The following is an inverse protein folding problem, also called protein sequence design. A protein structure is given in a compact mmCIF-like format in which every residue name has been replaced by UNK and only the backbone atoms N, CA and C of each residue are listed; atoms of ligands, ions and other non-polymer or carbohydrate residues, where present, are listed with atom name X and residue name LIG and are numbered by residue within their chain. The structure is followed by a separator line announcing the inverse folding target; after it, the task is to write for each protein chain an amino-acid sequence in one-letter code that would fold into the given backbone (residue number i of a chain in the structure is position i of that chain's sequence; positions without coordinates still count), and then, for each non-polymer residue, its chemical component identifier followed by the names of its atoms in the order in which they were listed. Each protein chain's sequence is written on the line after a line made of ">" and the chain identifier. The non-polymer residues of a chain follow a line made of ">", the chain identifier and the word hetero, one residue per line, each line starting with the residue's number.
data_IF_507744675261
#
_entry.id   IF_507744675261
#
_cell.length_a   1.000
_cell.length_b   1.000
_cell.length_c   1.000
_cell.angle_alpha   90.00
_cell.angle_beta   90.00
_cell.angle_gamma   90.00
#
_symmetry.space_group_name_H-M   'P 1'
#
loop_
_entity.id
_entity.type
_entity.pdbx_description
1 polymer ?
#
# COMPACT_ATOMS: atom_id res chain seq x y z
N UNK A 1 -57.76 38.67 -8.21
CA UNK A 1 -56.23 38.75 -8.53
C UNK A 1 -55.46 38.01 -8.59
N UNK A 2 -54.59 37.27 -9.91
CA UNK A 2 -54.09 36.76 -10.11
C UNK A 2 -52.56 37.22 -10.71
N UNK A 3 -51.46 37.03 -10.11
CA UNK A 3 -50.33 37.60 -10.47
C UNK A 3 -49.80 36.79 -11.41
N UNK A 4 -49.16 36.94 -12.69
CA UNK A 4 -48.67 36.18 -13.41
C UNK A 4 -47.76 37.09 -13.49
N UNK A 5 -46.27 36.18 -13.24
CA UNK A 5 -45.19 36.14 -13.08
C UNK A 5 -44.55 35.97 -14.83
N UNK A 6 -44.27 36.83 -15.47
CA UNK A 6 -43.82 36.89 -16.51
C UNK A 6 -41.86 36.74 -16.58
N UNK A 7 -41.12 35.24 -16.06
CA UNK A 7 -40.20 34.98 -16.45
C UNK A 7 -39.45 35.24 -17.75
N UNK A 8 -38.46 36.13 -18.10
CA UNK A 8 -37.74 36.02 -19.61
C UNK A 8 -36.71 35.34 -19.46
N UNK A 9 -37.08 34.86 -20.69
CA UNK A 9 -35.79 33.45 -21.17
C UNK A 9 -35.00 34.60 -21.99
N UNK A 10 -33.82 34.39 -21.53
CA UNK A 10 -32.44 35.24 -22.02
C UNK A 10 -32.36 33.50 -22.51
N UNK A 11 -31.92 33.95 -24.36
CA UNK A 11 -31.40 33.34 -25.35
C UNK A 11 -29.70 33.03 -25.20
N UNK A 12 -29.20 32.19 -24.41
CA UNK A 12 -27.45 32.20 -24.39
C UNK A 12 -27.21 31.50 -25.88
N UNK A 13 -26.97 32.14 -26.84
CA UNK A 13 -26.12 31.83 -28.24
C UNK A 13 -24.72 32.37 -28.36
N UNK A 14 -23.83 31.24 -28.06
CA UNK A 14 -22.07 31.65 -27.99
C UNK A 14 -21.91 31.70 -29.22
N UNK A 15 -21.44 33.24 -29.11
CA UNK A 15 -20.63 34.13 -30.40
C UNK A 15 -19.81 33.10 -30.98
N UNK A 16 -19.97 32.85 -32.27
CA UNK A 16 -19.14 33.16 -33.75
C UNK A 16 -16.90 32.70 -33.40
N UNK A 17 -17.05 32.01 -33.84
CA UNK A 17 -16.11 31.27 -34.12
C UNK A 17 -15.42 32.00 -35.69
N UNK A 18 -14.80 33.27 -35.50
CA UNK A 18 -14.12 33.38 -37.21
C UNK A 18 -13.20 32.42 -37.91
N UNK A 19 -13.65 32.29 -38.78
CA UNK A 19 -13.02 31.20 -39.90
C UNK A 19 -11.84 32.17 -40.39
N UNK A 20 -10.78 31.49 -40.28
CA UNK A 20 -9.65 31.91 -40.92
C UNK A 20 -9.48 31.01 -41.87
N UNK A 21 -9.42 31.68 -43.01
CA UNK A 21 -9.32 31.27 -44.33
C UNK A 21 -7.59 30.93 -44.60
N UNK A 22 -6.90 29.65 -44.47
CA UNK A 22 -5.87 30.05 -44.95
C UNK A 22 -5.65 28.94 -46.05
N UNK A 23 -5.34 28.89 -47.18
CA UNK A 23 -5.60 27.83 -48.32
C UNK A 23 -3.97 27.46 -48.61
N UNK A 24 -3.65 25.78 -48.27
CA UNK A 24 -2.74 25.44 -49.12
C UNK A 24 -3.32 24.47 -49.49
N UNK A 25 -3.03 23.87 -50.89
CA UNK A 25 -3.29 22.63 -51.67
C UNK A 25 -2.65 21.42 -50.92
N UNK A 26 -2.99 20.05 -50.44
CA UNK A 26 -2.39 18.65 -50.85
C UNK A 26 -3.97 18.57 -51.18
N UNK A 27 -3.21 17.86 -52.31
CA UNK A 27 -3.77 16.70 -52.76
C UNK A 27 -3.24 15.57 -52.11
N UNK A 28 -4.04 14.58 -51.60
CA UNK A 28 -3.55 13.46 -50.82
C UNK A 28 -5.13 13.01 -50.94
N UNK A 29 -4.73 11.58 -51.31
CA UNK A 29 -5.52 10.26 -52.75
C UNK A 29 -6.61 10.59 -51.59
N UNK A 30 -8.13 9.90 -52.25
CA UNK A 30 -9.56 9.67 -52.26
C UNK A 30 -9.10 7.74 -51.41
N UNK A 31 -8.17 7.38 -50.12
CA UNK A 31 -9.06 6.68 -49.42
C UNK A 31 -10.30 6.50 -49.57
N UNK A 32 -11.15 5.70 -50.50
CA UNK A 32 -12.83 5.42 -49.94
C UNK A 32 -12.50 4.97 -48.79
N UNK A 33 -13.10 5.75 -47.67
CA UNK A 33 -13.78 5.60 -46.82
C UNK A 33 -15.17 4.43 -47.12
N UNK A 34 -15.35 3.40 -46.57
CA UNK A 34 -16.11 2.20 -47.15
C UNK A 34 -16.95 2.11 -45.59
N UNK A 35 -18.16 2.70 -45.86
CA UNK A 35 -19.68 2.79 -44.37
C UNK A 35 -20.00 1.23 -43.68
N UNK A 36 -18.53 0.45 -43.81
CA UNK A 36 -18.93 -0.69 -42.86
C UNK A 36 -18.38 -0.74 -41.58
N UNK A 37 -17.81 -0.42 -41.01
CA UNK A 37 -17.55 -0.39 -39.45
C UNK A 37 -18.21 0.53 -38.33
N UNK A 38 -19.51 1.81 -39.21
CA UNK A 38 -20.37 2.35 -37.91
C UNK A 38 -21.09 1.50 -37.16
N UNK A 39 -21.39 0.41 -38.23
CA UNK A 39 -22.67 -0.56 -37.84
C UNK A 39 -22.09 -1.63 -36.64
N UNK A 40 -20.93 -2.40 -36.84
CA UNK A 40 -19.96 -2.60 -36.09
C UNK A 40 -19.31 -2.39 -34.98
N UNK A 41 -19.30 -1.11 -35.33
CA UNK A 41 -18.92 -0.14 -33.97
C UNK A 41 -20.14 0.02 -32.89
N UNK A 42 -21.44 0.27 -33.28
CA UNK A 42 -22.50 0.10 -32.77
C UNK A 42 -22.94 -1.13 -32.24
N UNK A 43 -22.73 -2.01 -33.22
CA UNK A 43 -23.10 -3.45 -32.14
C UNK A 43 -21.83 -3.81 -31.30
N UNK A 44 -20.69 -3.83 -31.30
CA UNK A 44 -19.81 -3.78 -29.95
C UNK A 44 -20.51 -2.41 -28.77
N UNK A 45 -20.83 -1.48 -28.77
CA UNK A 45 -21.28 -0.42 -27.83
C UNK A 45 -22.16 -1.28 -27.27
N UNK A 46 -23.43 -1.27 -28.03
CA UNK A 46 -24.27 -2.34 -27.42
C UNK A 46 -23.96 -3.83 -26.78
N UNK A 47 -23.09 -4.23 -27.27
CA UNK A 47 -22.67 -5.57 -26.39
C UNK A 47 -22.19 -5.01 -25.26
N UNK A 48 -21.20 -4.17 -25.32
CA UNK A 48 -20.51 -3.64 -23.84
C UNK A 48 -21.71 -2.99 -22.83
N UNK A 49 -22.57 -2.56 -23.35
CA UNK A 49 -23.95 -1.96 -22.77
C UNK A 49 -24.82 -3.19 -22.01
N UNK A 50 -25.00 -3.90 -22.96
CA UNK A 50 -25.36 -5.05 -22.53
C UNK A 50 -24.33 -6.36 -20.87
N UNK A 51 -23.41 -5.91 -21.72
CA UNK A 51 -22.34 -6.86 -20.44
C UNK A 51 -22.09 -6.23 -19.27
N UNK A 52 -22.46 -3.97 -19.09
CA UNK A 52 -22.99 -3.89 -18.28
C UNK A 52 -24.21 -4.40 -17.51
N UNK A 53 -24.22 -5.66 -16.61
CA UNK A 53 -25.33 -6.40 -16.15
C UNK A 53 -25.81 -4.89 -15.31
N UNK A 54 -27.10 -4.50 -15.28
CA UNK A 54 -27.60 -3.37 -14.42
C UNK A 54 -27.23 -4.25 -13.07
N UNK A 55 -26.60 -3.27 -12.75
CA UNK A 55 -25.82 -3.99 -10.86
C UNK A 55 -27.39 -3.57 -10.28
N UNK A 56 -27.96 -4.91 -9.53
CA UNK A 56 -29.04 -4.10 -8.97
C UNK A 56 -28.61 -3.87 -7.72
N UNK A 57 -28.85 -2.59 -7.53
CA UNK A 57 -29.37 -1.58 -6.36
C UNK A 57 -28.60 -2.33 -4.90
N UNK A 58 -28.16 -2.24 -4.50
CA UNK A 58 -27.77 -2.93 -2.77
C UNK A 58 -29.50 -2.39 -1.90
N UNK A 59 -30.46 -3.07 -1.64
CA UNK A 59 -31.27 -3.01 -0.35
C UNK A 59 -31.26 -2.23 0.58
N UNK A 60 -32.34 -1.75 1.41
CA UNK A 60 -31.94 -1.11 2.56
C UNK A 60 -31.67 -2.26 3.48
N UNK A 61 -32.36 -3.49 3.15
CA UNK A 61 -32.77 -4.55 4.56
C UNK A 61 -30.73 -5.55 4.33
N UNK A 62 -30.13 -4.97 3.18
CA UNK A 62 -29.08 -5.19 3.02
C UNK A 62 -28.17 -5.17 3.83
N UNK A 63 -27.93 -3.69 4.09
CA UNK A 63 -27.58 -2.57 4.95
C UNK A 63 -27.90 -2.91 6.35
N UNK A 64 -29.16 -3.55 6.80
CA UNK A 64 -29.62 -3.37 8.23
C UNK A 64 -29.42 -4.42 8.32
N UNK A 65 -28.90 -5.61 7.45
CA UNK A 65 -28.00 -7.21 7.90
C UNK A 65 -26.33 -6.92 8.56
N UNK A 66 -25.92 -5.76 7.95
CA UNK A 66 -24.47 -5.78 8.04
C UNK A 66 -24.76 -4.84 9.19
N UNK A 67 -25.75 -3.83 9.26
CA UNK A 67 -25.51 -3.07 10.97
C UNK A 67 -25.77 -4.03 12.13
N UNK A 68 -26.88 -4.96 11.90
CA UNK A 68 -26.64 -6.58 13.14
C UNK A 68 -25.47 -7.21 13.52
N UNK A 69 -24.66 -7.75 12.02
CA UNK A 69 -23.85 -8.22 11.87
C UNK A 69 -22.79 -7.59 13.09
N UNK A 70 -22.41 -6.13 12.48
CA UNK A 70 -21.42 -5.13 13.82
C UNK A 70 -21.83 -5.32 14.69
N UNK A 71 -23.33 -4.80 14.93
CA UNK A 71 -23.56 -5.07 16.30
C UNK A 71 -23.25 -6.13 17.04
N UNK A 72 -23.79 -7.48 16.66
CA UNK A 72 -23.25 -8.77 17.10
C UNK A 72 -21.94 -8.97 17.21
N UNK A 73 -21.44 -8.58 16.59
CA UNK A 73 -19.72 -8.82 16.68
C UNK A 73 -18.92 -8.14 17.89
N UNK A 74 -19.33 -6.94 18.01
CA UNK A 74 -19.01 -6.05 18.55
C UNK A 74 -19.52 -6.02 20.07
N UNK A 75 -20.79 -6.41 20.58
CA UNK A 75 -21.28 -6.51 21.53
C UNK A 75 -21.94 -7.49 22.50
N UNK A 76 -21.95 -8.60 21.68
CA UNK A 76 -22.63 -9.54 21.74
C UNK A 76 -21.73 -10.54 22.31
N UNK A 77 -20.54 -10.85 22.75
CA UNK A 77 -19.90 -11.95 22.94
C UNK A 77 -19.59 -13.15 21.39
N UNK A 78 -20.63 -12.75 20.70
CA UNK A 78 -20.99 -13.51 19.64
C UNK A 78 -19.65 -13.24 18.81
N UNK A 79 -18.42 -13.58 18.80
CA UNK A 79 -17.35 -13.39 18.07
C UNK A 79 -16.85 -14.95 17.76
N UNK A 80 -17.83 -14.83 16.29
CA UNK A 80 -18.05 -16.40 16.24
C UNK A 80 -17.42 -16.14 14.36
N UNK A 81 -16.17 -17.24 14.27
CA UNK A 81 -15.58 -17.15 12.61
C UNK A 81 -16.78 -17.45 11.33
N UNK A 82 -18.05 -17.90 12.03
CA UNK A 82 -19.08 -17.82 10.73
C UNK A 82 -19.41 -16.44 10.64
N UNK A 83 -19.80 -15.55 11.83
CA UNK A 83 -20.40 -14.19 11.73
C UNK A 83 -19.30 -13.23 10.98
N UNK A 84 -17.87 -13.47 11.38
CA UNK A 84 -17.21 -12.72 10.72
C UNK A 84 -16.84 -13.00 9.24
N UNK A 85 -16.82 -14.23 8.62
CA UNK A 85 -16.89 -14.72 7.20
C UNK A 85 -18.34 -14.01 6.58
N UNK A 86 -19.40 -13.82 6.88
CA UNK A 86 -21.07 -13.36 6.50
C UNK A 86 -20.40 -11.95 6.64
N UNK A 87 -20.62 -10.95 7.16
CA UNK A 87 -19.64 -9.42 7.47
C UNK A 87 -18.85 -9.01 6.58
N UNK A 88 -17.57 -9.64 6.03
CA UNK A 88 -16.80 -10.02 4.84
C UNK A 88 -17.12 -10.13 3.52
N UNK A 89 -18.19 -11.41 3.62
CA UNK A 89 -18.73 -11.80 2.10
C UNK A 89 -19.72 -10.28 1.93
N UNK A 90 -20.66 -9.06 2.98
CA UNK A 90 -21.44 -8.51 2.72
C UNK A 90 -20.70 -7.57 2.22
N UNK A 91 -19.45 -7.18 2.82
CA UNK A 91 -18.63 -6.04 2.73
C UNK A 91 -17.88 -6.65 1.28
N UNK A 92 -17.64 -7.52 1.13
CA UNK A 92 -17.18 -7.83 -0.32
C UNK A 92 -17.89 -7.75 -1.56
N UNK A 93 -19.29 -7.80 -1.33
CA UNK A 93 -20.45 -7.41 -2.59
C UNK A 93 -20.94 -6.05 -2.32
N UNK A 94 -20.25 -5.50 -1.13
CA UNK A 94 -20.39 -3.82 -1.10
C UNK A 94 -19.65 -3.30 -2.10
N UNK A 95 -18.15 -3.37 -1.62
CA UNK A 95 -16.64 -3.36 -2.87
C UNK A 95 -17.48 -3.73 -3.91
N UNK A 96 -18.01 -4.96 -4.61
CA UNK A 96 -18.30 -4.87 -5.57
C UNK A 96 -19.48 -4.33 -6.53
N UNK A 97 -20.16 -3.53 -5.89
CA UNK A 97 -21.47 -3.13 -6.45
C UNK A 97 -21.02 -1.70 -6.31
N UNK A 98 -20.07 -0.80 -5.61
CA UNK A 98 -19.41 0.03 -5.71
C UNK A 98 -18.43 0.38 -6.93
N UNK A 99 -17.58 -0.36 -6.75
CA UNK A 99 -16.24 -0.39 -7.51
C UNK A 99 -17.15 -0.42 -9.39
N UNK A 100 -18.39 -1.08 -9.38
CA UNK A 100 -18.72 -1.12 -10.67
C UNK A 100 -19.51 0.11 -10.51
N UNK A 101 -19.75 0.48 -10.04
CA UNK A 101 -20.06 2.48 -10.09
C UNK A 101 -19.16 2.99 -10.43
N UNK A 102 -17.95 2.83 -10.05
CA UNK A 102 -16.66 3.45 -9.93
C UNK A 102 -16.83 4.36 -8.66
N UNK A 103 -17.57 4.48 -7.93
CA UNK A 103 -17.85 5.03 -6.59
C UNK A 103 -16.61 5.43 -5.70
N UNK A 104 -16.34 5.81 -5.17
CA UNK A 104 -15.05 5.79 -3.98
C UNK A 104 -15.70 5.52 -2.70
N UNK A 105 -16.98 5.19 -2.50
CA UNK A 105 -17.22 4.58 -1.26
C UNK A 105 -16.88 3.18 -0.99
N UNK A 106 -16.39 2.26 -2.36
CA UNK A 106 -16.10 1.29 -2.60
C UNK A 106 -14.65 0.75 -1.60
N UNK A 107 -13.85 2.18 -1.46
CA UNK A 107 -12.42 2.02 -0.75
C UNK A 107 -13.04 2.40 0.83
N UNK A 108 -14.26 2.55 1.54
CA UNK A 108 -14.28 2.42 2.77
C UNK A 108 -14.78 1.19 3.16
N UNK A 109 -15.45 -0.10 2.03
CA UNK A 109 -15.72 -1.41 2.41
C UNK A 109 -15.01 -1.95 2.60
N UNK A 110 -13.41 -1.66 1.57
CA UNK A 110 -12.20 -2.51 1.24
C UNK A 110 -11.52 -1.94 2.87
N UNK A 111 -11.82 -1.10 3.36
CA UNK A 111 -11.16 -0.96 4.56
C UNK A 111 -11.57 -1.30 5.69
N UNK A 112 -13.41 -1.72 5.77
CA UNK A 112 -14.12 -2.13 6.14
C UNK A 112 -13.73 -4.02 6.51
N UNK A 113 -13.30 -4.28 5.41
CA UNK A 113 -12.86 -6.21 5.45
C UNK A 113 -11.72 -6.21 6.28
N UNK A 114 -10.34 -4.80 5.76
CA UNK A 114 -9.29 -5.13 6.27
C UNK A 114 -9.17 -4.77 8.01
N UNK A 115 -9.94 -4.19 8.21
CA UNK A 115 -10.13 -3.51 10.18
C UNK A 115 -10.40 -5.02 10.38
N UNK A 116 -11.80 -5.49 9.89
CA UNK A 116 -12.44 -6.73 10.34
C UNK A 116 -11.28 -8.28 10.89
N UNK A 117 -10.75 -8.21 9.30
CA UNK A 117 -9.69 -9.54 9.21
C UNK A 117 -8.30 -8.99 10.21
N UNK A 118 -7.82 -7.82 10.39
CA UNK A 118 -6.39 -7.26 11.30
C UNK A 118 -7.35 -7.04 12.70
N UNK A 119 -8.33 -7.62 13.30
CA UNK A 119 -8.58 -7.28 14.39
C UNK A 119 -7.95 -8.28 15.34
N UNK A 120 -7.61 -7.64 16.59
CA UNK A 120 -7.28 -9.04 17.38
C UNK A 120 -7.97 -10.53 17.44
N UNK A 121 -8.99 -9.91 18.12
CA UNK A 121 -10.11 -11.15 18.30
C UNK A 121 -10.37 -12.14 17.12
N UNK A 122 -10.09 -11.78 15.50
CA UNK A 122 -10.33 -12.21 14.47
C UNK A 122 -8.91 -13.28 14.26
N UNK A 123 -7.93 -12.11 14.51
CA UNK A 123 -6.94 -12.84 14.71
C UNK A 123 -6.34 -14.47 15.40
N UNK A 124 -7.00 -14.30 16.67
CA UNK A 124 -7.11 -15.25 17.71
C UNK A 124 -8.09 -16.53 16.92
N UNK A 125 -8.93 -16.10 16.47
CA UNK A 125 -10.12 -17.23 16.21
C UNK A 125 -9.30 -17.93 14.89
N UNK A 126 -9.05 -17.37 14.09
CA UNK A 126 -8.08 -17.98 12.94
C UNK A 126 -7.11 -18.96 13.63
N UNK A 127 -5.99 -18.35 14.78
CA UNK A 127 -5.24 -19.05 14.93
C UNK A 127 -5.90 -20.63 15.56
N UNK A 128 -6.69 -20.38 16.79
CA UNK A 128 -7.32 -21.73 17.46
C UNK A 128 -7.69 -22.02 16.56
N UNK A 129 -8.28 -22.31 15.24
CA UNK A 129 -9.18 -22.90 14.03
C UNK A 129 -7.88 -23.45 13.70
N UNK A 130 -6.64 -22.68 13.04
CA UNK A 130 -5.55 -22.98 12.56
C UNK A 130 -4.93 -24.24 13.28
N UNK A 131 -4.76 -24.01 14.91
CA UNK A 131 -4.32 -25.04 16.10
C UNK A 131 -5.35 -26.14 16.09
N UNK A 132 -6.69 -25.99 15.87
CA UNK A 132 -7.27 -27.42 15.90
C UNK A 132 -7.39 -28.43 14.75
N UNK A 133 -6.99 -27.94 13.59
CA UNK A 133 -7.16 -28.75 12.54
C UNK A 133 -5.59 -29.46 12.43
N UNK A 134 -4.36 -28.22 12.86
CA UNK A 134 -3.50 -28.95 13.06
C UNK A 134 -2.99 -30.31 14.05
N UNK A 135 -3.84 -30.36 15.25
CA UNK A 135 -3.74 -31.30 15.56
C UNK A 135 -4.75 -32.05 15.62
N UNK A 136 -5.81 -32.14 14.94
CA UNK A 136 -6.48 -32.74 14.02
C UNK A 136 -5.72 -33.88 13.03
N UNK A 137 -4.88 -33.38 11.78
CA UNK A 137 -4.03 -33.95 11.39
C UNK A 137 -3.19 -34.64 11.79
N UNK A 138 -2.68 -34.10 13.01
CA UNK A 138 -1.94 -34.63 13.73
C UNK A 138 -2.00 -36.09 14.34
N UNK A 139 -3.66 -36.45 14.66
CA UNK A 139 -4.35 -37.55 15.30
C UNK A 139 -4.79 -38.27 14.01
N UNK A 140 -4.98 -37.95 13.24
CA UNK A 140 -4.82 -38.89 11.94
C UNK A 140 -4.02 -39.45 11.42
N UNK A 141 -2.73 -38.44 11.78
CA UNK A 141 -1.56 -39.51 11.51
C UNK A 141 -0.61 -40.30 12.26
N UNK A 142 -1.02 -40.60 13.63
CA UNK A 142 -0.64 -41.15 14.30
C UNK A 142 -1.82 -42.22 14.59
N UNK A 143 -3.08 -42.38 14.17
CA UNK A 143 -4.04 -43.85 14.33
C UNK A 143 -3.61 -44.07 12.85
N UNK A 144 -3.21 -43.44 11.65
CA UNK A 144 -2.75 -44.11 10.32
C UNK A 144 -1.72 -45.32 10.62
N UNK A 145 -0.14 -44.62 11.21
CA UNK A 145 1.13 -45.30 11.85
C UNK A 145 0.51 -46.52 12.67
N UNK A 146 -0.68 -46.13 13.57
CA UNK A 146 -0.96 -47.04 14.82
C UNK A 146 -1.56 -47.99 13.79
N UNK A 147 -2.52 -48.13 12.99
CA UNK A 147 -3.28 -49.31 12.55
C UNK A 147 -2.03 -49.85 11.29
N UNK A 148 -1.56 -49.13 10.91
CA UNK A 148 -0.52 -50.08 9.63
C UNK A 148 0.27 -50.75 10.62
N UNK A 149 1.30 -50.33 11.75
CA UNK A 149 1.97 -51.06 11.95
C UNK A 149 1.31 -52.00 13.08
N UNK A 150 0.32 -52.74 13.63
CA UNK A 150 -0.39 -53.27 13.97
C UNK A 150 -0.80 -54.64 12.78
N UNK A 151 -0.97 -54.01 11.87
CA UNK A 151 -1.12 -55.18 10.69
C UNK A 151 0.55 -55.24 10.12
N UNK A 152 1.43 -54.99 10.06
CA UNK A 152 2.61 -55.29 9.80
C UNK A 152 3.34 -55.82 10.93
N UNK A 153 3.26 -55.59 12.01
CA UNK A 153 4.12 -56.28 13.30
C UNK A 153 3.24 -57.86 13.57
N UNK A 154 2.30 -57.83 12.92
CA UNK A 154 1.43 -59.37 13.32
C UNK A 154 1.29 -60.11 11.56
N UNK A 155 1.94 -59.66 10.58
CA UNK A 155 2.15 -60.10 9.60
C UNK A 155 3.79 -60.14 8.81
N UNK A 156 4.85 -59.66 9.28
CA UNK A 156 6.02 -59.56 8.53
C UNK A 156 7.11 -60.91 9.17
N UNK A 157 6.66 -61.19 10.49
CA UNK A 157 7.49 -62.37 10.91
C UNK A 157 7.32 -63.48 11.01
N UNK A 158 6.33 -64.00 10.01
CA UNK A 158 5.81 -65.22 9.81
C UNK A 158 5.49 -65.79 8.43
N UNK A 159 6.23 -65.15 7.52
CA UNK A 159 5.55 -64.91 6.04
C UNK A 159 6.63 -65.79 5.49
N UNK A 160 8.07 -65.00 6.01
CA UNK A 160 9.58 -65.05 5.45
C UNK A 160 10.05 -66.76 5.88
N UNK A 161 9.68 -67.20 7.16
CA UNK A 161 9.95 -68.69 7.50
C UNK A 161 9.15 -69.85 7.41
N UNK A 162 8.39 -69.51 6.33
CA UNK A 162 7.40 -70.49 5.75
C UNK A 162 8.27 -71.15 4.88
N UNK A 163 9.69 -71.62 4.68
CA UNK A 163 10.91 -71.79 3.94
C UNK A 163 11.30 -73.03 4.56
N UNK A 164 11.49 -73.35 5.56
CA UNK A 164 11.96 -74.24 6.92
C UNK A 164 10.81 -75.06 7.63
N UNK A 165 9.58 -74.49 8.25
CA UNK A 165 8.93 -74.83 8.82
C UNK A 165 7.92 -76.43 8.35
N UNK A 166 8.88 -77.35 8.97
CA UNK A 166 8.83 -78.95 8.95
C UNK A 166 7.47 -79.59 9.52
N UNK A 167 6.68 -78.39 9.73
CA UNK A 167 5.51 -78.83 10.48
C UNK A 167 4.11 -78.87 8.91
N UNK A 168 4.41 -78.69 7.71
CA UNK A 168 3.89 -79.02 6.72
C UNK A 168 4.27 -80.75 6.27
N UNK A 169 4.86 -81.41 6.85
CA UNK A 169 4.91 -82.49 6.56
C UNK A 169 4.11 -83.92 7.65
N UNK A 170 3.79 -83.02 8.96
CA UNK A 170 2.87 -83.89 9.81
C UNK A 170 1.36 -83.64 9.69
N UNK A 171 0.64 -82.80 9.00
CA UNK A 171 -0.99 -83.48 9.02
C UNK A 171 -1.33 -83.50 7.53
N UNK A 172 -0.83 -84.47 6.71
CA UNK A 172 -1.28 -85.32 5.93
C UNK A 172 -1.52 -86.57 6.75
N UNK A 173 -2.69 -86.92 7.79
CA UNK A 173 -3.00 -87.94 8.47
C UNK A 173 -3.66 -88.56 7.66
N UNK A 174 -2.71 -89.30 6.96
CA UNK A 174 -3.74 -90.34 5.99
C UNK A 174 -4.58 -91.02 7.01
N UNK A 175 -5.95 -91.07 6.55
CA UNK A 175 -7.24 -91.69 7.29
C UNK A 175 -6.52 -93.22 7.34
N UNK A 176 -6.67 -93.68 8.29
CA UNK A 176 -6.39 -94.72 8.66
C UNK A 176 -6.83 -96.11 7.85
N UNK A 177 -6.11 -97.22 7.12
CA UNK A 177 -7.11 -98.14 6.25
C UNK A 177 -7.20 -98.95 7.18
N UNK A 178 -8.61 -98.82 7.27
CA UNK A 178 -9.31 -100.04 7.85
C UNK A 178 -10.75 -100.05 6.65
N UNK A 179 -10.67 -100.02 5.41
CA UNK A 179 -11.83 -99.83 4.51
C UNK A 179 -11.25 -101.05 3.35
N UNK A 180 -11.93 -102.01 3.28
CA UNK A 180 -10.99 -103.38 2.22
C UNK A 180 -10.80 -102.40 0.76
N UNK A 181 -10.08 -102.78 0.30
CA UNK A 181 -9.60 -101.88 -1.54
C UNK A 181 -10.59 -102.55 -2.28
N UNK A 182 -11.10 -102.25 -2.76
CA UNK A 182 -11.78 -102.50 -4.03
C UNK A 182 -11.30 -102.28 -4.84
N UNK A 183 -10.60 -102.85 -5.35
CA UNK A 183 -9.84 -102.86 -6.73
C UNK A 183 -8.78 -102.03 -7.01
N UNK A 184 -7.59 -102.25 -7.83
CA UNK A 184 -6.60 -101.19 -7.83
C UNK A 184 -7.05 -99.94 -9.23
N UNK A 185 -8.44 -99.87 -9.51
CA UNK A 185 -9.11 -99.13 -10.34
C UNK A 185 -9.28 -97.25 -9.98
N UNK A 186 -9.52 -97.67 -8.36
CA UNK A 186 -10.11 -96.28 -7.50
C UNK A 186 -8.83 -95.55 -7.18
N UNK A 187 -7.98 -96.09 -6.82
CA UNK A 187 -6.66 -95.35 -6.65
C UNK A 187 -6.09 -94.58 -7.95
N UNK A 188 -6.24 -95.13 -8.92
CA UNK A 188 -5.87 -94.51 -10.47
C UNK A 188 -6.85 -93.10 -10.63
N UNK A 189 -8.16 -93.32 -10.32
CA UNK A 189 -8.89 -92.53 -10.14
C UNK A 189 -8.65 -90.69 -8.98
N UNK A 190 -8.55 -91.62 -7.98
CA UNK A 190 -8.33 -90.90 -7.07
C UNK A 190 -6.95 -89.64 -7.01
N UNK A 191 -5.92 -90.74 -7.85
CA UNK A 191 -4.35 -90.00 -8.37
C UNK A 191 -5.22 -88.53 -9.39
N UNK A 192 -5.70 -89.09 -10.51
CA UNK A 192 -5.83 -88.33 -11.58
C UNK A 192 -7.16 -87.07 -11.21
N UNK A 193 -7.70 -87.03 -9.97
CA UNK A 193 -8.62 -85.92 -9.72
C UNK A 193 -8.13 -85.07 -8.61
N UNK A 194 -6.80 -85.90 -8.07
CA UNK A 194 -5.56 -85.08 -7.07
C UNK A 194 -4.89 -83.99 -7.94
N UNK A 195 -4.26 -84.61 -9.16
CA UNK A 195 -3.59 -84.14 -10.38
C UNK A 195 -3.84 -82.76 -11.00
N UNK A 196 -5.45 -83.07 -11.39
CA UNK A 196 -6.84 -81.94 -11.63
C UNK A 196 -6.83 -80.94 -10.28
N UNK A 197 -7.09 -80.97 -9.45
CA UNK A 197 -7.50 -79.94 -8.18
C UNK A 197 -5.27 -79.46 -7.74
N UNK A 198 -4.51 -80.05 -7.87
CA UNK A 198 -3.57 -79.63 -7.67
C UNK A 198 -3.37 -78.40 -9.19
N UNK A 199 -3.48 -78.81 -10.21
CA UNK A 199 -3.76 -77.71 -11.41
C UNK A 199 -4.04 -76.45 -11.18
N UNK A 200 -5.37 -76.69 -10.91
CA UNK A 200 -6.80 -75.91 -10.64
C UNK A 200 -5.79 -74.83 -9.66
N UNK A 201 -5.49 -74.85 -8.63
CA UNK A 201 -4.60 -74.21 -7.62
C UNK A 201 -3.34 -73.74 -7.98
N UNK A 202 -3.06 -74.29 -8.53
CA UNK A 202 -1.82 -73.78 -9.64
C UNK A 202 -2.08 -72.32 -10.41
N UNK A 203 -3.12 -72.63 -10.90
CA UNK A 203 -3.50 -71.88 -11.78
C UNK A 203 -4.23 -70.18 -11.34
N UNK A 204 -4.52 -70.62 -10.48
CA UNK A 204 -5.28 -69.60 -9.24
C UNK A 204 -4.32 -68.79 -8.62
N UNK A 205 -3.34 -69.42 -7.93
CA UNK A 205 -2.10 -68.75 -7.54
C UNK A 205 -1.75 -67.58 -8.55
N UNK A 206 -1.73 -68.46 -9.66
CA UNK A 206 -1.34 -67.28 -10.90
C UNK A 206 -1.80 -66.44 -11.40
N UNK A 207 -3.08 -66.53 -11.30
CA UNK A 207 -4.44 -65.86 -11.75
C UNK A 207 -4.28 -64.82 -10.97
N UNK A 208 -3.95 -64.69 -9.36
CA UNK A 208 -3.97 -63.88 -8.23
C UNK A 208 -2.77 -62.82 -8.31
N UNK A 209 -1.75 -63.78 -8.21
CA UNK A 209 -0.41 -63.04 -8.58
C UNK A 209 -0.37 -62.21 -9.60
N UNK A 210 -0.87 -62.11 -10.91
CA UNK A 210 -1.21 -61.54 -11.95
C UNK A 210 -1.68 -60.46 -11.69
N UNK A 211 -2.73 -60.48 -11.37
CA UNK A 211 -3.74 -59.35 -10.47
C UNK A 211 -3.45 -58.62 -10.24
N UNK A 212 -2.44 -59.46 -9.17
CA UNK A 212 -1.89 -58.13 -7.46
C UNK A 212 -0.64 -57.30 -8.53
N UNK A 213 0.39 -58.10 -9.48
CA UNK A 213 1.02 -57.28 -10.62
C UNK A 213 0.13 -56.12 -11.10
N UNK A 214 -0.70 -56.12 -11.59
CA UNK A 214 -1.52 -55.62 -12.73
C UNK A 214 -2.12 -54.31 -11.69
N UNK A 215 -2.67 -54.86 -10.44
CA UNK A 215 -3.16 -53.34 -9.49
C UNK A 215 -1.57 -52.62 -8.89
N UNK A 216 -0.63 -53.32 -8.70
CA UNK A 216 0.64 -52.48 -8.76
C UNK A 216 0.80 -51.75 -9.79
N UNK A 217 1.20 -52.20 -10.94
CA UNK A 217 1.47 -50.91 -12.18
C UNK A 217 0.66 -50.28 -12.20
N UNK A 218 -0.56 -49.87 -11.76
CA UNK A 218 -1.93 -49.17 -11.89
C UNK A 218 -1.74 -47.75 -10.78
N UNK A 219 -1.11 -48.66 -9.28
CA UNK A 219 -1.10 -47.72 -8.59
C UNK A 219 0.43 -46.80 -8.52
N UNK A 220 1.71 -47.67 -9.34
CA UNK A 220 2.82 -47.19 -9.70
C UNK A 220 2.05 -46.03 -10.98
N UNK A 221 1.68 -46.10 -11.73
CA UNK A 221 0.83 -45.14 -12.78
C UNK A 221 0.15 -44.19 -12.04
N UNK A 222 -0.56 -44.15 -10.71
CA UNK A 222 -1.19 -42.83 -10.73
C UNK A 222 -0.32 -42.15 -9.43
N UNK A 223 0.64 -42.85 -9.04
CA UNK A 223 1.63 -42.27 -8.29
C UNK A 223 2.86 -41.18 -9.23
N UNK A 224 2.75 -41.70 -10.56
CA UNK A 224 3.91 -40.93 -11.43
C UNK A 224 2.77 -39.56 -11.65
N UNK A 225 2.02 -40.14 -12.34
CA UNK A 225 0.61 -38.45 -12.71
C UNK A 225 0.62 -38.03 -11.46
N UNK A 226 0.64 -38.54 -10.14
CA UNK A 226 0.38 -37.60 -9.40
C UNK A 226 1.08 -36.50 -8.81
N UNK A 227 3.26 -37.10 -8.67
CA UNK A 227 3.87 -36.62 -8.87
C UNK A 227 4.15 -35.51 -10.23
N UNK A 228 3.86 -35.83 -11.73
CA UNK A 228 3.89 -34.79 -12.52
C UNK A 228 2.95 -33.40 -11.87
N UNK A 229 1.98 -33.52 -11.35
CA UNK A 229 0.93 -32.76 -11.59
C UNK A 229 1.41 -31.84 -10.75
N UNK A 230 1.84 -32.09 -9.41
CA UNK A 230 2.03 -31.79 -7.94
C UNK A 230 4.10 -30.69 -8.78
N UNK A 231 4.50 -31.20 -9.74
CA UNK A 231 5.70 -30.75 -9.90
C UNK A 231 4.99 -29.51 -10.89
N UNK A 232 4.29 -29.65 -11.83
CA UNK A 232 3.78 -28.68 -12.60
C UNK A 232 3.29 -27.52 -12.07
N UNK A 233 2.50 -27.75 -10.55
CA UNK A 233 1.76 -27.02 -10.61
C UNK A 233 2.15 -25.80 -9.36
N UNK A 234 3.51 -26.23 -8.92
CA UNK A 234 4.70 -25.76 -7.72
C UNK A 234 5.52 -24.85 -8.70
N UNK A 235 5.80 -25.50 -10.28
CA UNK A 235 6.49 -24.55 -11.19
C UNK A 235 5.81 -23.57 -11.35
N UNK A 236 4.36 -23.52 -11.49
CA UNK A 236 3.38 -22.96 -11.98
C UNK A 236 3.05 -21.41 -11.25
N UNK A 237 2.90 -22.07 -9.62
CA UNK A 237 2.95 -21.02 -8.23
C UNK A 237 4.14 -20.68 -7.95
N UNK A 238 5.42 -20.93 -8.18
CA UNK A 238 6.41 -19.96 -8.11
C UNK A 238 6.55 -18.62 -9.07
N UNK A 239 6.09 -19.54 -10.14
CA UNK A 239 6.26 -18.01 -11.40
C UNK A 239 5.10 -17.06 -10.96
N UNK A 240 4.07 -17.09 -10.46
CA UNK A 240 2.79 -16.56 -10.27
C UNK A 240 3.13 -15.58 -9.43
N UNK A 241 3.85 -16.26 -8.57
CA UNK A 241 4.56 -15.25 -7.28
C UNK A 241 5.74 -14.38 -7.56
N UNK A 242 6.30 -14.82 -8.53
CA UNK A 242 7.59 -13.68 -9.05
C UNK A 242 6.71 -12.73 -9.80
N UNK A 243 6.09 -13.10 -10.58
CA UNK A 243 5.22 -11.76 -11.60
C UNK A 243 4.86 -10.93 -10.49
N UNK A 244 4.23 -11.53 -9.45
CA UNK A 244 3.56 -10.58 -8.47
C UNK A 244 4.55 -9.35 -8.01
N UNK A 245 5.47 -10.21 -7.21
CA UNK A 245 6.76 -9.86 -6.71
C UNK A 245 6.96 -8.50 -7.66
N UNK A 246 7.54 -8.82 -8.88
CA UNK A 246 7.76 -7.64 -9.87
C UNK A 246 6.47 -6.65 -9.97
N UNK A 247 5.41 -6.84 -10.10
CA UNK A 247 4.13 -5.72 -9.72
C UNK A 247 4.39 -5.41 -8.73
N UNK A 248 4.43 -5.87 -7.46
CA UNK A 248 4.40 -4.87 -6.36
C UNK A 248 5.64 -4.22 -6.45
N UNK A 249 6.88 -4.14 -6.69
CA UNK A 249 8.06 -3.25 -6.66
C UNK A 249 8.00 -2.66 -7.72
N UNK A 250 7.24 -3.12 -8.96
CA UNK A 250 7.30 -1.98 -10.10
C UNK A 250 6.19 -0.48 -9.43
N UNK A 251 5.04 -0.91 -8.71
CA UNK A 251 3.95 -0.04 -8.08
C UNK A 251 5.13 0.31 -7.03
N UNK A 252 5.85 0.12 -6.24
CA UNK A 252 6.20 0.40 -5.15
C UNK A 252 7.68 1.65 -5.28
N UNK A 253 8.25 1.23 -6.57
CA UNK A 253 9.14 2.29 -7.59
C UNK A 253 8.71 3.43 -8.14
N UNK A 254 7.09 3.32 -8.59
CA UNK A 254 6.40 4.36 -9.59
C UNK A 254 5.91 5.04 -8.24
N UNK A 255 5.53 4.86 -7.09
CA UNK A 255 5.46 5.93 -6.14
C UNK A 255 6.43 6.57 -5.74
N UNK A 256 7.14 6.07 -5.01
CA UNK A 256 8.41 6.73 -4.73
C UNK A 256 8.75 7.95 -5.93
N UNK A 257 9.07 7.37 -6.68
CA UNK A 257 9.33 8.35 -8.34
C UNK A 257 8.73 9.71 -8.04
N UNK A 258 7.03 9.43 -7.77
CA UNK A 258 6.10 10.69 -7.42
C UNK A 258 6.18 10.85 -6.43
N UNK A 259 6.56 10.40 -5.31
CA UNK A 259 7.08 11.34 -3.85
C UNK A 259 8.37 12.00 -4.46
N UNK A 260 9.16 11.82 -4.43
CA UNK A 260 10.82 12.46 -5.25
C UNK A 260 10.34 13.83 -6.25
N UNK A 261 9.28 13.38 -6.65
CA UNK A 261 9.01 14.81 -8.20
C UNK A 261 8.20 15.82 -7.04
N UNK A 262 6.77 15.06 -6.24
CA UNK A 262 6.45 16.01 -5.05
C UNK A 262 7.27 17.12 -4.32
N UNK A 263 8.19 16.13 -3.52
CA UNK A 263 9.19 16.85 -2.95
C UNK A 263 9.96 17.91 -3.38
N UNK A 264 10.25 17.79 -4.55
CA UNK A 264 11.50 18.38 -5.56
C UNK A 264 10.47 19.38 -5.85
N UNK A 265 9.01 19.58 -6.12
CA UNK A 265 8.41 20.80 -6.67
C UNK A 265 8.18 21.64 -5.29
N UNK A 266 7.80 20.74 -3.95
CA UNK A 266 7.72 22.19 -2.77
C UNK A 266 9.00 22.23 -2.54
N UNK A 267 9.90 21.71 -2.89
CA UNK A 267 11.16 22.60 -2.49
C UNK A 267 11.53 23.53 -3.68
N UNK A 268 11.13 23.60 -4.62
CA UNK A 268 10.78 25.00 -5.75
C UNK A 268 9.67 26.20 -4.84
N UNK A 269 8.80 25.96 -4.65
CA UNK A 269 7.87 26.32 -4.52
C UNK A 269 8.44 27.60 -3.32
N UNK A 270 9.00 26.82 -1.99
CA UNK A 270 9.56 27.59 -0.96
C UNK A 270 10.66 28.49 -1.62
N UNK A 271 11.63 27.84 -2.29
CA UNK A 271 12.80 28.93 -2.77
C UNK A 271 12.04 30.17 -3.43
N UNK A 272 10.93 30.15 -4.00
CA UNK A 272 10.32 31.14 -4.78
C UNK A 272 9.10 31.95 -4.12
N UNK A 273 8.96 31.31 -3.11
CA UNK A 273 8.02 32.24 -1.81
C UNK A 273 9.20 32.88 -1.18
N UNK A 274 10.55 32.10 -0.92
CA UNK A 274 11.18 33.15 -0.12
C UNK A 274 11.97 34.19 -0.94
N UNK A 275 11.96 33.86 -2.42
CA UNK A 275 11.95 35.50 -3.28
C UNK A 275 11.50 36.34 -3.24
N UNK A 276 9.72 36.15 -2.99
CA UNK A 276 8.93 36.88 -3.24
C UNK A 276 8.89 37.65 -1.49
N UNK A 277 9.17 36.76 -0.95
CA UNK A 277 9.02 37.74 0.52
C UNK A 277 10.53 38.48 0.83
N UNK A 278 11.35 38.34 0.06
CA UNK A 278 12.62 39.43 0.30
C UNK A 278 12.38 40.22 -0.61
N UNK A 279 12.21 40.16 -1.93
CA UNK A 279 11.49 40.96 -3.05
C UNK A 279 10.40 42.10 -2.31
N UNK A 280 9.64 41.71 -1.18
CA UNK A 280 8.45 42.77 -0.67
C UNK A 280 9.32 43.45 0.42
N UNK A 281 10.42 43.09 1.34
CA UNK A 281 10.79 43.25 2.21
C UNK A 281 11.72 44.43 1.81
N UNK A 282 12.48 44.35 0.41
CA UNK A 282 12.92 45.48 0.20
C UNK A 282 12.22 46.49 -0.61
N UNK A 283 11.26 46.26 -1.10
CA UNK A 283 9.80 47.53 -1.80
C UNK A 283 9.66 48.07 -0.40
N UNK A 284 9.55 47.31 1.10
CA UNK A 284 9.30 47.90 2.40
C UNK A 284 9.86 49.14 3.17
N UNK A 285 11.72 48.70 2.36
CA UNK A 285 12.41 49.42 2.54
C UNK A 285 12.55 50.53 1.64
N UNK A 286 12.19 50.13 0.69
CA UNK A 286 12.40 51.73 -0.43
C UNK A 286 11.41 52.52 0.06
N UNK A 287 10.29 52.15 -0.14
CA UNK A 287 9.50 52.92 0.81
C UNK A 287 9.18 54.11 2.15
N UNK A 288 9.63 52.70 2.99
CA UNK A 288 9.89 53.33 4.30
C UNK A 288 11.51 55.03 3.80
N UNK A 289 12.37 54.16 3.22
CA UNK A 289 13.22 55.19 2.90
C UNK A 289 12.77 56.60 1.89
N UNK A 290 11.60 56.40 1.14
CA UNK A 290 11.13 57.57 0.66
C UNK A 290 10.27 58.53 1.46
N UNK A 291 9.68 57.89 2.54
CA UNK A 291 8.89 58.68 3.64
C UNK A 291 9.56 59.32 4.32
N UNK A 292 11.12 58.69 4.82
CA UNK A 292 11.97 59.14 5.61
C UNK A 292 12.22 60.43 5.02
N UNK A 293 12.98 60.99 3.92
CA UNK A 293 12.93 61.65 2.35
C UNK A 293 12.07 62.61 2.42
N UNK A 294 10.53 62.57 2.33
CA UNK A 294 9.47 63.41 2.96
C UNK A 294 9.61 64.05 3.98
N UNK A 295 9.81 63.32 5.13
CA UNK A 295 9.19 63.45 6.32
C UNK A 295 10.48 64.67 6.35
N UNK A 296 12.09 64.86 6.09
CA UNK A 296 13.12 65.55 5.90
C UNK A 296 12.88 67.24 5.44
N UNK A 297 12.69 66.55 4.21
CA UNK A 297 11.78 67.66 3.02
C UNK A 297 11.01 68.54 4.13
N UNK A 298 9.93 68.63 4.33
CA UNK A 298 9.04 68.67 4.69
C UNK A 298 9.37 69.51 6.40
N UNK A 299 10.23 68.79 7.06
CA UNK A 299 11.01 69.61 8.19
C UNK A 299 11.91 70.95 7.97
N UNK A 300 12.56 70.35 6.96
CA UNK A 300 13.86 71.57 6.09
C UNK A 300 12.49 73.22 5.58
N UNK A 301 11.40 72.25 4.99
CA UNK A 301 10.51 73.94 4.65
C UNK A 301 9.63 74.14 5.95
N UNK A 302 9.70 73.72 6.90
CA UNK A 302 9.12 74.55 8.12
C UNK A 302 10.23 75.25 8.77
N UNK A 303 11.09 74.71 9.33
CA UNK A 303 12.66 75.61 9.28
C UNK A 303 12.48 76.80 8.81
N UNK A 304 12.15 76.53 7.06
CA UNK A 304 12.49 77.92 6.55
C UNK A 304 11.41 79.10 6.50
N UNK A 305 10.11 79.07 6.94
CA UNK A 305 9.42 79.39 7.25
C UNK A 305 9.11 80.18 8.33
N UNK A 306 9.72 79.54 9.65
CA UNK A 306 10.16 80.19 10.39
C UNK A 306 11.50 81.03 10.67
N UNK A 307 11.96 80.75 10.10
CA UNK A 307 13.68 81.80 9.51
C UNK A 307 12.89 82.91 9.27
N UNK A 308 12.22 82.83 7.90
CA UNK A 308 11.24 83.95 7.58
C UNK A 308 10.42 84.61 8.47
N UNK A 309 9.79 84.12 8.82
CA UNK A 309 8.97 84.71 10.00
C UNK A 309 9.38 85.20 10.73
N UNK A 310 11.04 85.23 11.86
CA UNK A 310 11.52 85.40 12.91
C UNK A 310 12.25 87.23 11.95
N UNK A 311 12.86 86.76 11.01
CA UNK A 311 12.98 87.65 10.12
C UNK A 311 12.30 89.37 9.47
N UNK A 312 11.35 88.56 9.39
CA UNK A 312 9.89 89.82 9.55
C UNK A 312 10.08 90.30 10.57
N UNK A 313 9.84 89.64 12.20
CA UNK A 313 9.54 90.15 13.16
C UNK A 313 10.66 90.93 13.65
N UNK A 314 12.12 90.70 13.54
CA UNK A 314 13.07 91.63 13.87
C UNK A 314 13.39 93.06 12.89
N UNK A 315 12.85 92.61 11.65
CA UNK A 315 12.67 93.77 10.91
C UNK A 315 11.72 94.75 11.18
N UNK A 316 10.61 94.51 11.91
CA UNK A 316 9.53 95.17 12.26
C UNK A 316 9.09 95.84 13.29
N UNK A 317 10.24 95.28 14.66
CA UNK A 317 10.44 95.62 15.61
C UNK A 317 11.14 97.37 15.65
N UNK A 318 10.58 98.06 15.89
CA UNK A 318 11.04 100.24 15.97
C UNK A 318 12.00 99.58 17.28
N UNK A 319 13.59 100.36 17.30
CA UNK A 319 14.20 100.70 18.20
C UNK A 319 14.05 101.65 19.21
N UNK A 320 13.31 100.97 20.42
CA UNK A 320 12.89 102.09 21.45
C UNK A 320 13.37 101.80 22.51
N UNK A 321 14.59 102.28 22.21
CA UNK A 321 15.26 102.96 23.38
C UNK A 321 14.62 103.71 24.26
N UNK A 322 13.77 103.16 25.23
CA UNK A 322 13.21 103.62 26.75
C UNK A 322 12.26 102.08 27.28
N UNK A 323 12.96 101.45 28.21
CA UNK A 323 12.08 100.45 28.92
C UNK A 323 12.43 100.30 30.29
N UNK A 324 11.38 101.01 31.48
CA UNK A 324 11.62 101.50 32.56
C UNK A 324 11.25 100.35 33.30
N UNK A 325 11.11 99.10 33.01
CA UNK A 325 10.71 97.95 34.13
C UNK A 325 11.75 97.28 34.02
N UNK A 326 12.88 97.30 34.81
CA UNK A 326 13.32 96.36 35.40
C UNK A 326 12.26 96.18 36.57
N UNK A 327 12.45 94.62 37.04
CA UNK A 327 11.69 94.35 38.44
C UNK A 327 10.30 94.23 38.52
N UNK A 328 9.98 92.57 37.54
CA UNK A 328 8.60 92.15 38.34
C UNK A 328 9.44 90.43 38.32
N UNK A 329 9.44 90.27 39.69
CA UNK A 329 9.93 88.53 39.69
C UNK A 329 8.47 88.30 39.32
N UNK A 330 8.02 87.25 38.50
CA UNK A 330 7.52 86.51 38.29
C UNK A 330 7.32 84.69 38.69
N UNK A 331 7.58 84.39 39.92
CA UNK A 331 7.14 83.42 40.43
C UNK A 331 5.77 83.14 40.77
N UNK A 332 5.15 82.42 40.59
CA UNK A 332 3.67 82.74 40.93
C UNK A 332 2.43 82.74 40.33
N UNK A 333 1.14 81.58 39.90
CA UNK A 333 0.69 81.26 38.98
C UNK A 333 0.60 81.30 37.97
N UNK A 334 0.40 79.62 37.67
CA UNK A 334 -0.31 79.05 37.22
C UNK A 334 -0.66 77.36 37.57
N UNK A 335 -1.34 77.02 38.43
CA UNK A 335 -2.01 76.49 38.93
C UNK A 335 -3.56 76.48 38.49
N UNK A 336 -4.17 75.58 38.18
CA UNK A 336 -5.37 75.91 37.53
C UNK A 336 -5.44 75.20 35.47
N UNK A 337 -5.96 74.46 34.91
CA UNK A 337 -6.53 73.02 35.15
C UNK A 337 -5.84 71.67 34.44
N UNK A 338 -6.29 71.15 35.22
CA UNK A 338 -5.60 69.58 35.02
C UNK A 338 -7.24 69.08 34.01
N UNK A 339 -8.01 68.95 33.35
CA UNK A 339 -9.11 68.50 32.70
C UNK A 339 -9.39 68.70 31.43
N UNK A 340 -7.83 67.66 30.50
CA UNK A 340 -8.30 67.38 29.41
C UNK A 340 -7.13 66.72 28.66
N UNK A 341 -6.80 65.48 29.73
CA UNK A 341 -6.26 64.16 29.24
C UNK A 341 -7.21 63.10 29.15
N UNK A 342 -7.65 63.19 27.42
CA UNK A 342 -8.56 62.08 27.09
C UNK A 342 -8.15 61.53 25.89
N UNK A 343 -7.19 62.20 25.19
CA UNK A 343 -6.91 61.96 23.90
C UNK A 343 -5.53 61.47 23.60
N UNK A 344 -4.99 60.86 24.62
CA UNK A 344 -3.74 59.55 24.08
C UNK A 344 -3.59 58.31 24.97
N UNK A 345 -4.82 57.83 24.67
CA UNK A 345 -4.78 56.51 24.96
C UNK A 345 -5.47 55.41 23.71
N UNK A 346 -4.86 55.49 23.26
CA UNK A 346 -5.54 54.86 22.08
C UNK A 346 -4.17 54.04 20.85
N UNK A 347 -2.86 54.26 21.34
CA UNK A 347 -1.77 53.62 21.26
C UNK A 347 -1.09 52.25 21.92
N UNK A 348 -1.53 52.09 22.96
CA UNK A 348 -1.47 50.87 23.68
C UNK A 348 -2.24 49.67 23.76
N UNK A 349 -3.27 49.85 22.97
CA UNK A 349 -4.32 48.88 22.81
C UNK A 349 -3.83 47.93 21.63
N UNK A 350 -2.51 48.87 20.68
CA UNK A 350 -2.53 47.87 19.86
C UNK A 350 -1.43 46.68 20.02
N UNK A 351 -0.62 47.31 21.09
CA UNK A 351 0.13 46.00 21.38
C UNK A 351 -0.22 44.73 21.80
N UNK A 352 -1.25 44.96 22.20
CA UNK A 352 -2.04 43.53 23.09
C UNK A 352 -2.67 42.48 21.92
N UNK A 353 -2.90 43.06 20.78
CA UNK A 353 -3.38 42.43 19.44
C UNK A 353 -2.68 41.31 18.82
N UNK A 354 -1.05 42.20 18.74
CA UNK A 354 -0.22 41.23 18.14
C UNK A 354 0.46 39.49 19.20
N UNK A 355 0.26 40.12 20.02
CA UNK A 355 0.63 38.65 20.90
C UNK A 355 -0.69 37.71 20.96
N UNK A 356 -2.10 37.97 20.85
CA UNK A 356 -3.22 37.12 20.58
C UNK A 356 -3.19 36.33 19.79
N UNK A 357 -2.78 36.91 18.61
CA UNK A 357 -2.51 36.01 17.31
C UNK A 357 -1.68 35.00 17.19
N UNK A 358 -0.29 35.18 18.14
CA UNK A 358 0.96 33.90 18.11
C UNK A 358 0.53 32.92 19.16
N UNK A 359 -0.88 33.30 20.08
CA UNK A 359 -1.27 32.15 21.30
C UNK A 359 -1.96 31.37 20.53
N UNK A 360 -2.90 32.08 19.53
CA UNK A 360 -4.20 30.98 19.15
C UNK A 360 -3.95 30.28 18.10
N UNK A 361 -2.51 29.98 17.90
CA UNK A 361 -1.70 28.82 17.10
C UNK A 361 -1.51 27.28 18.28
N UNK A 362 -1.65 27.35 19.24
CA UNK A 362 -0.84 26.11 20.23
C UNK A 362 -1.62 25.69 21.05
N UNK A 363 -3.24 26.08 20.91
CA UNK A 363 -4.53 25.73 21.48
C UNK A 363 -5.47 24.20 20.64
N UNK A 364 -4.88 24.16 19.75
CA UNK A 364 -5.93 23.19 18.87
C UNK A 364 -5.47 21.41 19.03
N UNK A 365 -4.74 20.84 20.06
CA UNK A 365 -4.17 19.78 20.27
C UNK A 365 -3.97 19.04 21.72
N UNK A 366 -4.87 19.50 22.41
CA UNK A 366 -5.39 18.92 23.45
C UNK A 366 -6.45 18.51 24.37
N UNK A 367 -7.59 17.51 23.43
CA UNK A 367 -8.55 17.27 23.89
C UNK A 367 -8.47 15.49 24.03
N UNK A 368 -9.20 15.18 25.03
CA UNK A 368 -9.45 13.77 25.31
C UNK A 368 -8.43 12.51 25.84
N UNK A 369 -7.67 11.80 26.93
CA UNK A 369 -8.00 11.21 27.66
C UNK A 369 -8.07 11.44 28.90
N UNK A 370 -8.93 11.28 29.50
CA UNK A 370 -9.46 10.59 30.99
C UNK A 370 -9.32 9.36 30.82
N UNK A 371 -8.48 8.79 32.00
CA UNK A 371 -8.29 8.13 32.96
C UNK A 371 -7.12 7.99 33.70
N UNK A 372 -7.38 7.63 35.19
CA UNK A 372 -6.21 6.94 36.13
C UNK A 372 -4.96 6.41 35.89
N UNK A 373 -3.80 7.20 36.88
CA UNK A 373 -2.21 6.53 37.58
C UNK A 373 -1.32 7.20 37.41
N UNK A 374 -0.60 7.41 38.98
CA UNK A 374 -0.32 8.49 39.26
C UNK A 374 1.19 7.40 38.71
N UNK A 375 2.66 7.67 38.01
CA UNK A 375 3.85 7.81 38.46
C UNK A 375 4.52 8.17 37.20
N UNK A 376 5.55 9.02 37.60
CA UNK A 376 6.64 9.41 36.64
C UNK A 376 6.48 10.89 35.92
N UNK A 377 6.60 11.90 36.94
CA UNK A 377 7.57 13.06 36.26
C UNK A 377 9.19 13.11 36.74
N UNK A 378 9.79 12.71 35.42
CA UNK A 378 10.81 13.10 35.05
C UNK A 378 11.29 12.59 33.74
N UNK A 379 11.18 13.22 32.63
CA UNK A 379 11.84 13.14 31.19
C UNK A 379 11.42 14.62 30.28
N UNK A 380 10.86 15.52 30.31
CA UNK A 380 10.81 16.49 29.84
C UNK A 380 12.07 17.72 29.72
N UNK A 381 12.84 17.47 30.38
CA UNK A 381 14.21 18.61 29.74
C UNK A 381 15.30 17.93 29.12
N UNK A 382 15.17 17.16 29.11
CA UNK A 382 16.50 16.36 27.52
C UNK A 382 15.71 16.68 26.15
N UNK A 383 14.41 16.71 25.67
CA UNK A 383 14.48 16.69 24.61
C UNK A 383 14.66 18.04 24.21
N UNK A 384 15.18 19.30 24.25
CA UNK A 384 15.30 20.23 23.64
C UNK A 384 16.68 20.99 23.61
N UNK A 385 17.69 20.05 24.29
CA UNK A 385 19.47 19.39 23.80
C UNK A 385 19.80 18.29 22.57
N UNK A 386 18.70 17.99 21.95
CA UNK A 386 19.05 16.89 21.00
C UNK A 386 18.70 17.72 19.48
N UNK A 387 17.71 19.09 19.31
CA UNK A 387 17.56 19.42 17.84
C UNK A 387 18.97 20.21 17.59
N UNK A 388 19.52 21.09 18.27
CA UNK A 388 20.87 21.75 18.27
C UNK A 388 21.84 20.92 17.47
N UNK A 389 21.85 19.51 18.48
CA UNK A 389 23.01 18.66 17.94
C UNK A 389 22.80 17.71 16.68
N UNK A 390 21.94 17.56 15.66
CA UNK A 390 21.71 17.42 14.45
C UNK A 390 21.98 18.61 13.40
N UNK A 391 21.97 19.60 13.88
CA UNK A 391 22.13 20.82 12.82
C UNK A 391 23.82 21.01 12.63
N UNK A 392 24.75 20.53 13.75
CA UNK A 392 26.03 20.27 13.60
C UNK A 392 26.61 19.27 13.21
N UNK A 393 25.68 18.05 12.85
CA UNK A 393 25.74 16.49 12.52
C UNK A 393 25.70 16.07 10.87
N UNK A 394 25.11 17.25 9.79
CA UNK A 394 24.54 17.28 8.64
C UNK A 394 25.63 18.07 8.32
N UNK A 395 26.24 18.98 8.91
CA UNK A 395 27.40 19.96 7.85
C UNK A 395 28.87 18.94 8.30
N UNK A 396 28.79 18.39 9.31
CA UNK A 396 30.38 17.26 9.21
C UNK A 396 30.04 15.80 8.48
N UNK A 397 28.70 15.35 7.89
CA UNK A 397 28.30 14.81 6.91
C UNK A 397 29.04 14.99 5.27
N UNK A 398 28.47 15.84 4.84
CA UNK A 398 29.06 16.73 3.71
C UNK A 398 30.61 17.17 3.27
N UNK A 399 31.24 16.60 4.34
CA UNK A 399 32.81 17.00 4.56
C UNK A 399 33.35 16.02 4.08
N UNK A 400 32.65 14.54 4.59
CA UNK A 400 33.46 13.40 4.34
C UNK A 400 33.28 12.46 3.30
N UNK A 401 32.37 13.08 2.15
CA UNK A 401 31.79 12.64 1.12
C UNK A 401 32.60 12.82 0.08
N UNK A 402 33.46 13.85 0.31
CA UNK A 402 34.43 14.01 -0.82
C UNK A 402 36.23 13.51 -0.80
N UNK A 403 36.57 12.79 0.19
CA UNK A 403 37.51 12.14 0.62
C UNK A 403 37.86 11.04 0.20
N UNK A 404 36.79 9.68 -0.08
CA UNK A 404 36.64 8.44 -0.41
C UNK A 404 36.51 7.63 -1.62
N UNK A 405 36.97 8.45 -2.74
CA UNK A 405 37.63 8.18 -4.00
C UNK A 405 38.38 7.86 -4.74
N UNK A 406 38.84 7.18 -3.89
CA UNK A 406 40.18 6.48 -4.62
C UNK A 406 41.06 5.69 -3.26
N UNK A 407 40.96 4.36 -3.89
CA UNK A 407 41.82 2.77 -3.26
C UNK A 407 40.93 1.99 -2.89
N UNK A 408 41.15 0.78 -4.21
CA UNK A 408 40.86 -0.93 -4.08
C UNK A 408 40.57 -1.46 -4.87
N UNK A 409 41.95 -1.67 -5.86
CA UNK A 409 41.90 -2.62 -6.77
C UNK A 409 42.90 -3.38 -6.45
N UNK A 410 42.93 -4.65 -5.64
CA UNK A 410 43.67 -5.69 -5.97
C UNK A 410 43.69 -6.79 -4.97
N UNK A 411 44.33 -7.98 -5.27
CA UNK A 411 44.27 -9.26 -4.62
C UNK A 411 43.15 -9.66 -3.52
N UNK A 412 43.28 -11.15 -3.20
CA UNK A 412 43.76 -12.46 -3.82
C UNK A 412 42.53 -13.48 -3.77
N UNK A 413 41.97 -14.46 -4.37
CA UNK A 413 43.05 -16.25 -4.63
C UNK A 413 42.80 -16.46 -3.39
N UNK A 414 42.85 -18.15 -4.08
CA UNK A 414 42.69 -19.29 -3.15
C UNK A 414 41.55 -19.69 -2.69
N UNK A 415 40.55 -21.06 -2.45
CA UNK A 415 41.11 -22.36 -3.19
C UNK A 415 39.96 -22.89 -3.96
N UNK A 416 39.45 -23.34 -5.02
CA UNK A 416 39.95 -24.59 -5.60
C UNK A 416 39.52 -26.10 -4.50
N UNK A 417 38.85 -26.80 -4.56
CA UNK A 417 38.61 -27.75 -5.71
C UNK A 417 37.44 -28.93 -5.71
N UNK A 418 36.79 -29.50 -6.90
CA UNK A 418 36.20 -30.93 -6.83
C UNK A 418 34.84 -30.56 -7.06
N UNK A 419 34.26 -31.21 -7.91
CA UNK A 419 34.64 -32.27 -8.74
C UNK A 419 33.78 -32.56 -10.29
N UNK A 420 34.41 -32.23 -11.33
CA UNK A 420 33.88 -33.29 -12.69
C UNK A 420 32.54 -33.67 -12.90
N UNK A 421 31.74 -32.96 -14.04
CA UNK A 421 31.50 -34.21 -15.15
C UNK A 421 31.01 -33.24 -16.40
N UNK A 422 31.93 -32.73 -17.10
CA UNK A 422 31.92 -33.51 -18.41
C UNK A 422 30.81 -33.54 -19.41
N UNK A 423 30.15 -32.55 -19.92
CA UNK A 423 29.66 -32.92 -21.48
C UNK A 423 30.29 -31.71 -22.79
N UNK A 424 30.64 -31.69 -23.81
CA UNK A 424 31.78 -31.22 -24.37
C UNK A 424 31.23 -30.66 -25.79
N UNK A 425 31.65 -29.55 -26.38
CA UNK A 425 30.82 -29.13 -27.89
C UNK A 425 29.60 -28.63 -28.43
N UNK A 426 29.09 -27.82 -28.76
CA UNK A 426 29.76 -27.06 -29.83
C UNK A 426 29.91 -25.40 -29.86
N UNK A 427 30.90 -24.75 -30.36
CA UNK A 427 30.96 -23.30 -30.83
C UNK A 427 30.40 -23.12 -32.17
N UNK A 428 29.30 -21.88 -32.02
CA UNK A 428 28.90 -21.32 -33.48
C UNK A 428 28.76 -19.55 -33.21
N UNK A 429 29.66 -19.21 -33.85
CA UNK A 429 30.49 -18.13 -34.70
C UNK A 429 29.00 -16.75 -35.05
N UNK A 430 29.03 -16.03 -34.28
CA UNK A 430 28.19 -14.65 -34.39
C UNK A 430 28.75 -13.62 -34.17
N UNK A 431 29.25 -12.81 -34.87
CA UNK A 431 30.35 -11.53 -35.14
C UNK A 431 29.20 -10.42 -34.90
N UNK A 432 29.61 -9.51 -33.93
CA UNK A 432 29.07 -8.73 -34.13
C UNK A 432 29.77 -7.53 -35.40
N UNK A 433 29.22 -6.47 -36.03
CA UNK A 433 30.19 -5.49 -36.63
C UNK A 433 29.53 -3.85 -35.77
N UNK A 434 30.42 -3.31 -35.51
CA UNK A 434 30.60 -2.16 -35.38
C UNK A 434 30.59 -1.26 -36.50
N UNK A 435 29.82 -0.17 -36.06
CA UNK A 435 29.79 1.27 -37.32
C UNK A 435 28.96 2.41 -36.46
N UNK A 436 29.75 2.98 -35.62
CA UNK A 436 29.82 4.55 -36.43
C UNK A 436 28.63 5.30 -36.56
N UNK A 437 28.16 6.11 -35.91
CA UNK A 437 27.70 7.31 -36.34
C UNK A 437 27.95 8.47 -35.44
N UNK A 438 28.86 9.36 -35.60
CA UNK A 438 29.07 10.62 -35.26
C UNK A 438 28.46 11.76 -35.85
N UNK A 439 27.12 12.56 -36.13
CA UNK A 439 27.64 13.98 -36.89
C UNK A 439 26.53 14.33 -35.73
N UNK A 440 27.05 15.54 -35.37
CA UNK A 440 26.04 16.77 -34.44
C UNK A 440 25.40 17.62 -35.92
N UNK A 441 24.96 18.42 -35.37
CA UNK A 441 23.89 20.15 -36.27
C UNK A 441 22.92 20.11 -36.01
N UNK A 442 22.09 21.03 -35.26
CA UNK A 442 22.05 22.32 -35.22
C UNK A 442 20.99 22.47 -34.05
#
# INVERSE_FOLDING_TARGET
>A
MKNQIKKSIVDFTPAGYKSGQNNKNNQSQKSGNQPIDEQKEMNRINYILSLRKTVEPLSKEYFLEVLQLEERIMFDDNYSSENIAHLVELYAKAVEHYDSLKDPISVYFLEKIQMTLASHETLQLMHQKRKKIRDSISRFESMGKSQLSQVLDENDNDLWDMGNSSVYKSRLKLPSSQGIVQGPSDFYQKKNQYKKLVKQEKDQRYSISKKKRERQKKIEQYQEQKNFYEKNNSETMVKLSEINSQKINNIIQSDLDKQESSVLERLKLRKYQKQLTNSRKRQEEIEQNQENQEIEQFQQYQNKQESTLQNEIDQNMPNNESNPFKNIDHNQFYNEDSENKKEVQFMDDFNDLEQFQQNEIKEDSNEDTQTDGPESNNNIQQSLQSEENLQEQEQNQEKKVSENNTNSSQSSQHDESNSKQRVSIIDDDLECPLKENIQQQQ
#
